data_IF_033318151939
#
_entry.id   IF_033318151939
#
_cell.length_a   1.000
_cell.length_b   1.000
_cell.length_c   1.000
_cell.angle_alpha   90.00
_cell.angle_beta   90.00
_cell.angle_gamma   90.00
#
_symmetry.space_group_name_H-M   'P 1'
#
loop_
_entity.id
_entity.type
_entity.pdbx_description
1 polymer ?
#
# COMPACT_ATOMS: atom_id res chain seq x y z
N UNK A 1 -31.10 -6.00 -2.90
CA UNK A 1 -30.56 -4.36 -3.11
C UNK A 1 -29.21 -4.45 -2.72
N UNK A 2 -29.38 -4.67 -1.21
CA UNK A 2 -27.60 -5.06 -0.37
C UNK A 2 -26.77 -6.08 -1.05
N UNK A 3 -26.77 -6.85 -1.64
CA UNK A 3 -25.89 -8.17 -2.54
C UNK A 3 -25.03 -7.02 -3.28
N UNK A 4 -25.20 -6.02 -3.80
CA UNK A 4 -24.32 -5.35 -4.98
C UNK A 4 -23.53 -4.85 -4.03
N UNK A 5 -23.25 -4.65 -2.73
CA UNK A 5 -21.96 -4.20 -1.96
C UNK A 5 -21.63 -5.83 -1.55
N UNK A 6 -20.46 -5.95 -1.57
CA UNK A 6 -19.89 -7.02 -0.70
C UNK A 6 -20.04 -6.76 0.36
N UNK A 7 -19.98 -8.28 1.44
CA UNK A 7 -19.62 -8.02 3.01
C UNK A 7 -18.19 -7.74 2.94
N UNK A 8 -17.42 -6.97 3.59
CA UNK A 8 -16.43 -6.86 3.89
C UNK A 8 -15.90 -6.64 5.34
N UNK A 9 -15.30 -7.51 6.12
CA UNK A 9 -14.32 -7.37 7.25
C UNK A 9 -13.18 -6.65 7.16
N UNK A 10 -12.58 -5.56 7.84
CA UNK A 10 -11.63 -4.65 7.52
C UNK A 10 -11.04 -4.12 9.61
N UNK A 11 -9.66 -4.34 9.55
CA UNK A 11 -8.70 -4.25 10.07
C UNK A 11 -8.33 -3.02 10.38
N UNK A 12 -8.30 -2.21 11.37
CA UNK A 12 -7.42 -0.86 11.47
C UNK A 12 -6.19 -1.47 12.05
N UNK A 13 -5.09 -0.80 11.03
CA UNK A 13 -3.69 -1.64 11.74
C UNK A 13 -2.93 0.06 11.95
N UNK A 14 -2.92 0.05 13.14
CA UNK A 14 -2.38 1.73 13.75
C UNK A 14 -0.55 1.06 13.74
N UNK A 15 -0.09 -0.02 14.40
CA UNK A 15 1.13 -0.50 14.25
C UNK A 15 1.94 -0.86 12.74
N UNK A 16 2.44 0.31 12.51
CA UNK A 16 3.63 0.82 11.23
C UNK A 16 3.79 1.81 10.86
N UNK A 17 3.05 3.12 11.96
CA UNK A 17 3.34 4.79 11.17
C UNK A 17 4.88 4.45 11.29
N UNK A 18 5.96 4.15 12.33
CA UNK A 18 7.01 4.77 12.67
C UNK A 18 7.90 4.34 11.22
N UNK A 19 7.44 2.89 11.06
CA UNK A 19 8.23 1.96 10.04
C UNK A 19 8.19 2.85 8.37
N UNK A 20 7.10 3.79 8.24
CA UNK A 20 6.67 4.36 7.19
C UNK A 20 8.23 5.67 6.86
N UNK A 21 8.56 6.35 8.64
CA UNK A 21 9.05 7.16 8.53
C UNK A 21 10.80 7.11 8.56
N UNK A 22 10.98 5.99 8.55
CA UNK A 22 12.16 5.59 9.46
C UNK A 22 12.85 4.52 7.94
N UNK A 23 12.28 4.02 7.25
CA UNK A 23 11.93 3.42 5.87
C UNK A 23 12.11 4.67 5.02
N UNK A 24 11.35 6.04 4.92
CA UNK A 24 11.69 6.92 4.13
C UNK A 24 13.14 7.48 4.22
N UNK A 25 13.56 7.66 5.36
CA UNK A 25 14.82 8.30 6.07
C UNK A 25 16.11 7.41 5.69
N UNK A 26 15.92 6.06 5.55
CA UNK A 26 16.72 4.93 5.02
C UNK A 26 16.74 5.39 3.37
N UNK A 27 15.68 5.16 2.68
CA UNK A 27 15.40 5.51 1.29
C UNK A 27 16.61 6.21 0.94
N UNK A 28 15.90 7.84 1.55
CA UNK A 28 16.63 9.05 1.29
C UNK A 28 17.94 9.09 1.51
N UNK A 29 19.08 8.02 2.19
CA UNK A 29 20.02 8.17 2.80
C UNK A 29 21.08 7.13 1.66
N UNK A 30 19.82 6.68 0.59
CA UNK A 30 20.94 5.55 -0.36
C UNK A 30 21.34 6.54 -1.51
N UNK A 31 22.65 5.90 -2.48
CA UNK A 31 22.89 6.59 -3.62
C UNK A 31 22.49 5.24 -4.75
N UNK A 32 23.09 6.27 -5.57
CA UNK A 32 22.38 5.09 -7.02
C UNK A 32 22.85 4.05 -6.90
N UNK A 33 24.74 4.05 -6.23
CA UNK A 33 25.43 2.93 -6.18
C UNK A 33 24.56 1.82 -5.61
N UNK A 34 23.33 1.55 -4.49
CA UNK A 34 22.90 0.83 -3.72
C UNK A 34 21.45 0.30 -4.00
N UNK A 35 21.36 0.21 -5.40
CA UNK A 35 19.85 -0.21 -5.69
C UNK A 35 20.32 -0.28 -7.79
N UNK A 36 19.35 -1.25 -7.90
CA UNK A 36 19.03 -0.91 -9.39
C UNK A 36 17.16 -0.63 -9.59
N UNK A 37 17.15 -0.23 -10.47
CA UNK A 37 15.99 0.38 -10.86
C UNK A 37 15.36 0.11 -12.28
N UNK A 38 14.54 -0.82 -12.60
CA UNK A 38 13.54 -1.03 -13.94
C UNK A 38 13.00 -0.30 -14.13
N UNK A 39 13.21 0.65 -15.16
CA UNK A 39 12.24 1.58 -15.21
C UNK A 39 10.95 1.32 -16.28
N UNK A 40 11.42 -0.04 -17.24
CA UNK A 40 10.15 -0.03 -17.94
C UNK A 40 9.25 -1.26 -16.83
N UNK A 41 9.63 -2.31 -16.00
CA UNK A 41 8.56 -2.73 -14.87
C UNK A 41 7.87 -2.01 -14.11
N UNK A 42 8.80 -0.80 -13.87
CA UNK A 42 8.82 0.67 -12.64
C UNK A 42 8.71 -0.84 -11.35
N UNK A 43 10.37 -1.18 -11.58
CA UNK A 43 10.69 -2.11 -9.94
C UNK A 43 12.14 -1.31 -9.56
N UNK A 44 12.14 -1.35 -8.08
CA UNK A 44 13.39 -1.12 -7.53
C UNK A 44 13.56 -2.19 -6.85
N UNK A 45 14.86 -2.67 -6.51
CA UNK A 45 16.00 -3.45 -5.49
C UNK A 45 16.56 -2.85 -5.16
N UNK A 46 17.21 -3.47 -3.97
CA UNK A 46 18.50 -3.48 -3.65
C UNK A 46 19.64 -3.94 -3.62
N UNK A 47 20.66 -3.60 -4.21
CA UNK A 47 21.80 -4.78 -4.66
C UNK A 47 22.66 -5.33 -3.23
N UNK A 48 23.29 -5.66 -3.05
CA UNK A 48 24.17 -6.08 -2.02
C UNK A 48 24.67 -5.26 -1.13
N UNK A 49 24.89 -3.64 -1.83
CA UNK A 49 25.61 -2.75 -0.63
C UNK A 49 24.54 -2.25 -0.09
N UNK A 50 23.60 -1.87 -0.90
CA UNK A 50 22.47 -1.10 -0.05
C UNK A 50 21.50 -2.46 0.69
N UNK A 51 21.38 -3.46 0.69
CA UNK A 51 21.45 -4.71 1.55
C UNK A 51 22.12 -4.35 2.57
N UNK A 52 23.56 -4.71 2.98
CA UNK A 52 24.59 -4.17 3.66
C UNK A 52 24.13 -2.62 4.60
N UNK A 53 23.30 -2.47 3.98
CA UNK A 53 23.48 -0.73 4.77
C UNK A 53 21.88 -0.95 5.20
N UNK A 54 21.06 -1.25 4.62
CA UNK A 54 19.99 -1.87 5.52
C UNK A 54 20.23 -2.69 6.94
N UNK A 55 20.56 -3.96 6.54
CA UNK A 55 21.11 -4.56 7.94
C UNK A 55 21.86 -3.63 8.76
N UNK A 56 22.71 -2.59 8.35
CA UNK A 56 23.58 -1.82 9.75
C UNK A 56 22.54 -0.62 10.13
N UNK A 57 21.75 0.14 9.40
CA UNK A 57 20.43 0.93 9.61
C UNK A 57 19.57 0.62 10.40
N UNK A 58 19.19 -0.64 9.99
CA UNK A 58 18.03 -1.03 10.93
C UNK A 58 18.61 -2.13 12.32
N UNK A 59 20.09 -2.24 12.66
CA UNK A 59 20.40 -3.29 13.59
C UNK A 59 20.23 -4.39 13.26
N UNK A 60 19.84 -5.01 12.06
CA UNK A 60 19.51 -6.53 11.62
C UNK A 60 20.90 -7.04 11.27
N UNK A 61 20.99 -8.66 11.42
CA UNK A 61 21.65 -9.46 10.46
C UNK A 61 21.14 -9.61 9.21
N UNK A 62 19.96 -9.84 9.06
CA UNK A 62 19.44 -10.41 7.12
C UNK A 62 18.50 -9.67 7.17
N UNK A 63 18.24 -9.41 6.45
CA UNK A 63 17.34 -7.90 5.70
C UNK A 63 15.64 -9.37 5.16
N UNK A 64 16.18 -10.30 4.45
CA UNK A 64 15.51 -11.21 3.66
C UNK A 64 14.97 -12.61 4.87
N UNK A 65 15.12 -12.31 5.99
CA UNK A 65 14.92 -13.64 7.10
C UNK A 65 13.07 -13.29 7.20
N UNK A 66 12.62 -14.23 7.21
CA UNK A 66 10.67 -14.68 7.42
C UNK A 66 10.77 -13.20 8.82
N UNK A 67 11.72 -12.99 9.91
CA UNK A 67 11.25 -12.42 11.05
C UNK A 67 11.16 -10.64 10.74
N UNK A 68 11.91 -10.71 9.03
CA UNK A 68 12.30 -9.04 9.03
C UNK A 68 11.38 -8.68 7.58
N UNK A 69 10.21 -9.64 7.40
CA UNK A 69 9.59 -9.26 6.05
C UNK A 69 8.41 -8.32 6.28
N UNK A 70 8.14 -7.94 7.39
CA UNK A 70 7.40 -6.64 7.45
C UNK A 70 8.07 -5.63 7.31
N UNK A 71 9.16 -5.11 7.48
CA UNK A 71 10.65 -4.19 7.41
C UNK A 71 10.73 -4.56 6.23
N UNK A 72 11.20 -5.20 5.62
CA UNK A 72 11.94 -5.47 3.83
C UNK A 72 10.44 -4.72 3.10
N UNK A 73 8.72 -5.02 3.53
CA UNK A 73 7.92 -4.46 2.74
C UNK A 73 7.66 -3.36 3.13
N UNK A 74 7.89 -2.76 4.50
CA UNK A 74 8.18 -0.60 4.23
C UNK A 74 9.47 -0.11 3.23
N UNK A 75 10.35 -0.97 3.34
CA UNK A 75 11.75 -0.69 2.85
C UNK A 75 11.55 -0.60 1.20
N UNK A 76 10.82 -1.61 0.61
CA UNK A 76 10.30 -1.55 -0.67
C UNK A 76 9.55 -0.51 -0.91
N UNK A 77 8.35 -0.42 -0.43
CA UNK A 77 7.31 0.91 -0.82
C UNK A 77 7.96 2.13 -0.70
N UNK A 78 9.08 2.36 0.91
CA UNK A 78 9.59 3.66 0.38
C UNK A 78 10.68 3.80 -0.65
N UNK A 79 11.38 2.72 -1.15
CA UNK A 79 12.15 3.06 -1.95
C UNK A 79 11.44 3.23 -3.46
N UNK A 80 10.25 2.57 -3.59
CA UNK A 80 9.33 3.01 -4.74
C UNK A 80 8.69 4.10 -4.76
N UNK A 81 8.19 4.74 -3.47
CA UNK A 81 8.20 6.13 -3.75
C UNK A 81 8.86 7.05 -3.52
N UNK A 82 10.07 6.96 -3.18
CA UNK A 82 10.94 7.84 -3.31
C UNK A 82 11.38 8.01 -4.33
N UNK A 83 12.07 6.92 -5.70
CA UNK A 83 12.74 6.83 -6.61
C UNK A 83 12.08 6.61 -7.90
N UNK A 84 10.54 5.87 -7.71
CA UNK A 84 9.70 5.54 -8.90
C UNK A 84 8.63 6.45 -8.91
N UNK A 85 8.34 6.90 -8.12
CA UNK A 85 7.08 7.87 -8.17
C UNK A 85 7.21 9.22 -8.19
N UNK A 86 6.83 9.77 -9.24
CA UNK A 86 6.98 11.34 -9.37
C UNK A 86 6.22 12.48 -9.05
N UNK A 87 6.01 13.38 -8.44
CA UNK A 87 5.61 14.70 -8.00
C UNK A 87 4.75 15.13 -8.97
N UNK A 88 3.90 15.59 -8.84
CA UNK A 88 3.32 16.38 -10.59
C UNK A 88 3.23 15.81 -11.64
N UNK A 89 3.43 14.21 -11.44
CA UNK A 89 3.07 13.20 -12.92
C UNK A 89 2.33 12.09 -12.41
N UNK A 90 3.03 11.37 -11.08
CA UNK A 90 1.90 10.08 -10.39
C UNK A 90 1.06 10.55 -9.05
N UNK A 91 0.96 11.62 -8.75
CA UNK A 91 0.65 12.06 -7.71
C UNK A 91 0.79 13.49 -7.76
N UNK A 92 0.06 14.49 -6.89
CA UNK A 92 -0.09 15.77 -6.09
C UNK A 92 -0.41 15.68 -4.67
N UNK A 93 0.61 16.70 -4.25
CA UNK A 93 0.10 16.70 -2.58
C UNK A 93 -0.62 18.42 -2.36
N UNK A 94 -1.99 17.85 -1.94
CA UNK A 94 -3.10 19.19 -1.68
C UNK A 94 -3.36 18.93 -0.15
N UNK A 95 -3.49 20.35 0.47
CA UNK A 95 -4.14 20.01 1.83
C UNK A 95 -3.48 19.02 2.53
N UNK A 96 -1.99 18.82 2.93
CA UNK A 96 -1.64 18.05 3.44
C UNK A 96 -1.72 16.51 3.23
N UNK A 97 -2.18 16.03 1.94
CA UNK A 97 -2.54 14.95 1.89
C UNK A 97 -2.28 14.47 0.04
N UNK A 98 -1.89 13.23 -0.14
CA UNK A 98 -1.88 12.75 -1.15
C UNK A 98 -2.87 12.22 -2.24
N UNK A 99 -2.75 12.63 -3.70
CA UNK A 99 -4.07 12.42 -4.23
C UNK A 99 -3.48 11.75 -5.64
N UNK A 100 -4.28 10.94 -6.35
CA UNK A 100 -3.18 9.91 -7.44
C UNK A 100 -4.08 10.85 -8.88
N UNK A 101 -3.12 10.64 -9.66
CA UNK A 101 -3.18 11.15 -10.81
C UNK A 101 -3.43 10.00 -11.22
N UNK A 102 -4.37 9.78 -12.52
CA UNK A 102 -4.69 8.83 -13.61
C UNK A 102 -3.70 9.29 -14.81
N UNK A 103 -2.83 8.36 -14.94
CA UNK A 103 -2.05 8.63 -16.17
C UNK A 103 -2.17 8.76 -17.73
N UNK A 104 -3.72 8.40 -17.79
CA UNK A 104 -4.23 8.24 -18.79
C UNK A 104 -4.87 10.17 -19.17
N UNK A 105 -5.75 10.38 -18.47
CA UNK A 105 -6.43 11.43 -18.76
C UNK A 105 -5.98 12.47 -17.80
N UNK A 106 -5.15 12.23 -16.79
CA UNK A 106 -4.50 13.47 -16.46
C UNK A 106 -5.25 14.23 -14.97
N UNK A 107 -6.44 13.50 -14.63
CA UNK A 107 -7.64 13.80 -13.72
C UNK A 107 -6.86 13.46 -12.29
N UNK A 108 -7.10 14.25 -11.38
CA UNK A 108 -6.92 14.06 -9.73
C UNK A 108 -8.31 13.15 -9.59
N UNK A 109 -7.63 11.42 -8.94
CA UNK A 109 -8.43 10.85 -8.53
C UNK A 109 -8.56 10.79 -7.11
N UNK A 110 -9.76 11.82 -6.31
CA UNK A 110 -10.04 12.52 -5.12
C UNK A 110 -10.69 10.85 -4.22
N UNK A 111 -10.22 10.84 -2.95
CA UNK A 111 -10.83 9.40 -2.30
C UNK A 111 -10.12 7.80 -2.65
N UNK A 112 -9.19 7.94 -3.91
CA UNK A 112 -8.45 6.73 -3.81
C UNK A 112 -7.40 6.78 -2.91
N UNK A 113 -6.59 5.62 -2.87
CA UNK A 113 -5.46 6.06 -2.16
C UNK A 113 -4.76 4.42 -2.94
N UNK A 114 -3.29 4.63 -3.32
CA UNK A 114 -2.57 3.43 -3.54
C UNK A 114 -2.67 2.31 -2.48
N UNK A 115 -2.80 1.29 -3.17
CA UNK A 115 -2.63 -0.07 -2.47
C UNK A 115 -1.19 -0.62 -1.73
N UNK A 116 -1.35 -1.86 -0.71
CA UNK A 116 0.14 -2.53 -0.47
C UNK A 116 1.04 -1.40 0.07
N UNK A 117 0.37 -0.50 1.38
CA UNK A 117 1.14 0.23 2.15
C UNK A 117 2.40 1.54 1.37
N UNK A 118 1.72 1.75 -0.43
CA UNK A 118 2.25 2.53 -1.03
C UNK A 118 1.84 4.21 -0.83
N UNK A 119 0.59 3.62 -0.73
CA UNK A 119 0.14 5.44 0.03
C UNK A 119 0.67 6.39 1.27
N UNK A 120 1.17 5.32 2.25
CA UNK A 120 1.24 5.81 3.51
C UNK A 120 2.81 5.92 3.22
N UNK A 121 3.60 5.35 2.37
CA UNK A 121 5.54 6.03 2.09
C UNK A 121 5.49 6.69 1.39
N UNK A 122 4.15 7.02 0.58
CA UNK A 122 4.31 8.85 -0.45
C UNK A 122 3.81 9.71 0.97
N UNK A 123 3.01 9.45 1.85
CA UNK A 123 3.03 10.58 3.02
C UNK A 123 4.11 10.93 3.17
N UNK A 124 4.47 9.34 3.80
CA UNK A 124 6.09 10.00 4.61
C UNK A 124 6.88 10.46 3.61
N UNK A 125 6.72 10.35 2.57
CA UNK A 125 8.42 11.11 1.56
C UNK A 125 8.20 12.44 1.53
N UNK A 126 6.81 13.02 1.30
CA UNK A 126 6.16 14.36 1.09
C UNK A 126 5.63 14.65 2.78
N UNK A 127 6.60 14.69 4.02
CA UNK A 127 6.18 14.64 5.18
C UNK A 127 4.60 14.78 5.43
N UNK A 128 3.52 14.58 4.73
CA UNK A 128 2.35 13.91 5.12
C UNK A 128 1.82 13.52 6.16
N UNK A 129 0.47 14.30 6.68
CA UNK A 129 -0.44 12.63 8.37
C UNK A 129 -0.35 11.64 7.62
N UNK A 130 0.38 10.79 7.70
CA UNK A 130 0.18 9.10 7.54
C UNK A 130 -1.04 8.39 8.21
N UNK A 131 -2.04 8.05 7.29
CA UNK A 131 -3.23 7.65 8.16
C UNK A 131 -3.07 5.96 8.14
N UNK A 132 -3.67 5.52 9.06
CA UNK A 132 -3.65 4.11 9.25
C UNK A 132 -4.35 3.60 8.29
N UNK A 133 -3.49 2.20 7.60
CA UNK A 133 -3.87 1.42 7.04
C UNK A 133 -5.54 0.44 7.08
N UNK A 134 -6.53 0.44 6.89
CA UNK A 134 -7.64 -0.60 6.73
C UNK A 134 -7.36 -1.90 6.19
N UNK A 135 -6.68 -2.63 6.07
CA UNK A 135 -6.15 -3.89 5.70
C UNK A 135 -7.94 -4.58 5.77
N UNK A 136 -7.95 -5.06 4.48
CA UNK A 136 -9.32 -6.42 4.34
C UNK A 136 -9.06 -7.68 4.81
N UNK A 137 -9.31 -7.74 6.04
CA UNK A 137 -9.06 -9.43 6.38
C UNK A 137 -9.85 -10.39 5.55
N UNK A 138 -11.25 -10.00 5.54
CA UNK A 138 -12.04 -10.88 4.54
C UNK A 138 -13.25 -9.96 3.73
N UNK A 139 -13.54 -10.72 2.60
CA UNK A 139 -14.48 -10.53 1.91
C UNK A 139 -15.02 -11.39 1.16
N UNK A 140 -16.88 -11.22 1.25
CA UNK A 140 -17.73 -12.54 0.45
C UNK A 140 -19.00 -11.70 0.06
N UNK A 141 -19.43 -11.61 -1.12
CA UNK A 141 -20.79 -10.95 -1.96
C UNK A 141 -21.57 -11.98 -1.31
N UNK A 142 -22.80 -11.34 -0.70
CA UNK A 142 -23.93 -11.88 -0.12
C UNK A 142 -24.64 -13.39 -1.04
N UNK A 143 -24.18 -12.91 -2.36
CA UNK A 143 -24.91 -14.08 -3.15
C UNK A 143 -23.80 -15.26 -3.28
N UNK A 144 -22.65 -15.43 -2.88
CA UNK A 144 -21.84 -16.88 -2.78
C UNK A 144 -21.76 -16.92 -0.85
N UNK A 145 -22.10 -15.77 -0.45
CA UNK A 145 -22.50 -16.38 1.30
C UNK A 145 -23.73 -17.24 1.19
N UNK A 146 -24.97 -16.62 0.56
CA UNK A 146 -26.27 -17.44 0.45
C UNK A 146 -26.00 -19.24 -0.02
N UNK A 147 -25.11 -19.42 -0.71
CA UNK A 147 -25.18 -20.52 -1.52
C UNK A 147 -24.29 -21.81 -0.87
N UNK A 148 -23.72 -21.18 0.19
CA UNK A 148 -23.00 -22.02 1.56
C UNK A 148 -24.41 -22.86 2.59
N UNK A 149 -25.18 -22.00 2.20
CA UNK A 149 -26.72 -22.82 2.92
C UNK A 149 -27.48 -24.10 2.61
N UNK A 150 -27.27 -25.24 3.30
CA UNK A 150 -28.18 -26.65 2.83
C UNK A 150 -29.54 -26.45 1.97
N UNK A 151 -30.02 -25.37 2.83
CA UNK A 151 -31.53 -24.75 2.51
C UNK A 151 -31.69 -23.55 2.75
N UNK A 152 -32.30 -22.70 1.48
CA UNK A 152 -32.66 -20.96 1.82
C UNK A 152 -33.36 -20.85 1.26
N UNK A 153 -34.14 -20.05 2.15
CA UNK A 153 -35.67 -19.23 1.63
C UNK A 153 -35.66 -18.06 2.04
N UNK A 154 -36.78 -17.22 1.43
CA UNK A 154 -36.50 -16.17 1.47
C UNK A 154 -38.18 -15.15 1.53
N UNK A 155 -38.72 -13.95 2.01
CA UNK A 155 -39.70 -13.75 1.70
C UNK A 155 -39.69 -12.06 1.28
N UNK A 156 -40.73 -11.80 0.41
CA UNK A 156 -40.79 -10.06 0.20
C UNK A 156 -42.07 -10.08 -0.85
N UNK A 157 -42.18 -8.93 -0.44
CA UNK A 157 -44.11 -8.84 -1.36
C UNK A 157 -43.78 -8.39 -2.34
N UNK A 158 -42.25 -8.53 -2.89
CA UNK A 158 -42.36 -7.85 -4.67
C UNK A 158 -41.08 -8.91 -5.27
N UNK A 159 -41.17 -9.39 -5.14
CA UNK A 159 -40.26 -10.75 -5.84
C UNK A 159 -40.34 -11.13 -7.39
N UNK A 160 -41.90 -11.16 -7.97
CA UNK A 160 -42.39 -11.34 -8.76
C UNK A 160 -42.14 -10.70 -10.12
N UNK A 161 -41.97 -9.60 -9.97
CA UNK A 161 -41.46 -8.51 -10.91
C UNK A 161 -40.19 -9.14 -11.33
#
# INVERSE_FOLDING_TARGET
>A
DEARTPLIISNNVTSGIKFYRDADRFAKSLKSEHYVIDLESKTIELNEEGIRKAELFFKINNLYSNQNSFLLHFIKNALKACFIMERDKDYLVQNNQIVIIDQFTGRALIGRQFSDGLHQALEAKENCIIKAETETSATITYQNLFRNYKLISGMTGTAKT
#
